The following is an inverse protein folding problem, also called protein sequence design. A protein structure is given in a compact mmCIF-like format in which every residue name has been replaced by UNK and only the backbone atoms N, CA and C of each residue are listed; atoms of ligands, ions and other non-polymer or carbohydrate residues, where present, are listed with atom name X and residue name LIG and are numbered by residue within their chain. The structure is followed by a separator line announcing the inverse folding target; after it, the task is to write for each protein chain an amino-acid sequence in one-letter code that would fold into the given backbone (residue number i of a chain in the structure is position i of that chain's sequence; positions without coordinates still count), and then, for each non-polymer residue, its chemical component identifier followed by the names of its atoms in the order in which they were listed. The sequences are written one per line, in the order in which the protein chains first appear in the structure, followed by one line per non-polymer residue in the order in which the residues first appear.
data_IF_185923187337
#
_entry.id   IF_185923187337
#
_cell.length_a   1.000
_cell.length_b   1.000
_cell.length_c   1.000
_cell.angle_alpha   90.00
_cell.angle_beta   90.00
_cell.angle_gamma   90.00
#
_symmetry.space_group_name_H-M   'P 1'
#
loop_
_entity.id
_entity.type
_entity.pdbx_description
1 polymer ?
#
# COMPACT_ATOMS: atom_id res chain seq x y z
N UNK A 1 -4.14 3.47 7.70
CA UNK A 1 -3.83 2.65 8.83
C UNK A 1 -3.32 3.28 9.71
N UNK A 2 -3.46 3.09 10.91
CA UNK A 2 -2.97 3.53 12.19
C UNK A 2 -2.33 2.18 13.25
N UNK A 3 -1.35 2.26 13.82
CA UNK A 3 -0.62 1.67 14.71
C UNK A 3 -0.25 2.76 15.76
N UNK A 4 0.22 2.31 17.12
CA UNK A 4 0.46 2.69 18.15
C UNK A 4 1.69 2.62 18.08
N UNK A 5 2.64 3.18 18.73
CA UNK A 5 4.19 3.42 18.75
C UNK A 5 4.95 2.24 19.29
N UNK A 6 5.85 1.77 19.25
CA UNK A 6 6.63 0.07 19.83
C UNK A 6 6.98 0.61 20.90
N UNK A 7 7.23 1.60 21.79
CA UNK A 7 7.29 1.58 23.40
C UNK A 7 6.20 1.60 23.92
N UNK A 8 5.00 1.93 23.84
CA UNK A 8 3.61 1.79 24.18
C UNK A 8 3.13 0.82 25.53
N UNK A 9 3.82 -0.34 24.71
CA UNK A 9 3.33 -1.18 25.79
C UNK A 9 4.44 -1.55 26.93
N UNK A 10 5.48 -1.34 26.86
CA UNK A 10 6.58 -0.77 28.01
C UNK A 10 6.07 0.42 28.60
N UNK A 11 6.17 1.14 28.30
CA UNK A 11 5.20 2.53 28.95
C UNK A 11 4.27 2.24 30.22
N UNK A 12 3.33 1.31 29.31
CA UNK A 12 2.16 1.09 29.92
C UNK A 12 2.55 -0.43 31.23
N UNK A 13 3.61 -0.92 31.06
CA UNK A 13 3.77 -2.05 32.61
C UNK A 13 4.96 -1.35 33.11
N UNK A 14 5.38 -0.38 33.18
CA UNK A 14 6.24 0.27 33.69
C UNK A 14 5.54 1.53 34.47
N UNK A 15 4.18 1.53 34.26
CA UNK A 15 3.07 2.37 35.07
C UNK A 15 1.54 1.79 34.87
N UNK A 16 1.47 0.69 35.71
CA UNK A 16 -0.05 -0.36 35.16
C UNK A 16 -1.26 0.76 35.98
N UNK A 17 -0.62 1.77 37.02
CA UNK A 17 -1.36 2.27 37.82
C UNK A 17 -2.00 3.67 36.45
N UNK A 18 -1.26 3.50 35.60
CA UNK A 18 -1.91 4.89 34.80
C UNK A 18 -1.69 6.05 35.20
N UNK A 19 -1.22 6.36 36.28
CA UNK A 19 -0.59 7.59 37.13
C UNK A 19 -0.26 8.76 36.28
N UNK A 20 0.84 8.54 35.81
CA UNK A 20 1.60 9.21 34.97
C UNK A 20 0.71 9.81 33.72
N UNK A 21 -0.26 8.89 33.14
CA UNK A 21 -1.07 9.64 31.92
C UNK A 21 -1.86 10.37 32.65
N UNK A 22 -2.70 9.77 34.11
CA UNK A 22 -3.64 10.94 34.54
C UNK A 22 -3.08 12.22 34.74
N UNK A 23 -1.79 12.68 35.13
CA UNK A 23 -1.26 13.54 35.14
C UNK A 23 -0.60 14.45 34.04
N UNK A 24 -0.39 13.91 32.93
CA UNK A 24 -0.21 13.92 31.47
C UNK A 24 -1.31 14.46 31.02
N UNK A 25 -0.95 15.81 30.23
CA UNK A 25 -2.47 16.60 29.37
C UNK A 25 -1.67 16.48 28.44
N UNK A 26 -2.37 15.26 27.90
CA UNK A 26 -1.89 14.84 26.51
C UNK A 26 -2.28 16.26 25.77
N UNK A 27 -1.84 15.93 24.47
CA UNK A 27 -1.68 16.81 23.37
C UNK A 27 -3.27 17.37 23.38
N UNK A 28 -3.75 18.76 22.95
CA UNK A 28 -5.18 19.24 22.70
C UNK A 28 -6.03 18.81 23.61
N UNK A 29 -5.97 18.37 24.85
CA UNK A 29 -6.87 17.63 25.65
C UNK A 29 -7.18 15.82 25.70
N UNK A 30 -6.45 15.56 24.14
CA UNK A 30 -6.48 13.62 24.00
C UNK A 30 -5.86 12.83 24.80
N UNK A 31 -6.05 11.57 24.36
CA UNK A 31 -5.31 10.71 24.78
C UNK A 31 -3.89 10.84 24.40
N UNK A 32 -2.86 10.43 26.16
CA UNK A 32 -1.65 10.69 26.00
C UNK A 32 -0.96 9.57 24.63
N UNK A 33 -1.11 8.54 24.67
CA UNK A 33 -0.82 7.92 23.41
C UNK A 33 -1.37 8.22 22.18
N UNK A 34 -0.44 8.21 21.34
CA UNK A 34 -1.22 8.80 20.15
C UNK A 34 -0.78 7.60 19.15
N UNK A 35 -1.65 7.28 18.30
CA UNK A 35 -1.38 6.43 17.22
C UNK A 35 -0.58 7.47 15.90
N UNK A 36 0.34 6.63 15.79
CA UNK A 36 1.19 6.50 14.46
C UNK A 36 0.15 6.59 12.67
N UNK A 37 0.13 7.04 12.13
CA UNK A 37 -0.26 6.68 10.65
C UNK A 37 0.99 5.86 9.73
N UNK A 38 0.46 4.40 9.63
CA UNK A 38 1.50 4.17 9.14
C UNK A 38 1.28 4.19 7.77
N UNK A 39 0.00 3.99 7.32
CA UNK A 39 -0.39 4.03 5.79
C UNK A 39 -1.28 4.89 5.72
N UNK A 40 -1.21 5.42 4.23
CA UNK A 40 -2.22 6.38 3.54
C UNK A 40 -2.07 6.02 2.25
N UNK A 41 -3.91 5.87 1.43
CA UNK A 41 -4.10 5.84 -0.12
C UNK A 41 -5.06 6.17 -0.40
N UNK A 42 -5.46 6.95 -1.51
CA UNK A 42 -6.52 7.28 -2.18
C UNK A 42 -7.08 6.20 -2.86
N UNK A 43 -8.19 5.67 -2.44
CA UNK A 43 -8.71 4.66 -3.31
C UNK A 43 -9.07 5.22 -5.10
N UNK A 44 -9.90 6.07 -4.54
CA UNK A 44 -10.79 6.84 -5.43
C UNK A 44 -12.12 6.84 -5.16
N UNK A 45 -12.77 5.77 -4.35
CA UNK A 45 -13.97 5.44 -3.82
C UNK A 45 -13.67 5.11 -2.64
N UNK A 46 -15.12 5.60 -1.67
CA UNK A 46 -15.75 5.12 -0.50
C UNK A 46 -15.37 4.07 -0.02
N UNK A 47 -14.93 3.49 0.78
CA UNK A 47 -14.58 2.41 1.04
C UNK A 47 -15.74 1.95 2.14
N UNK A 48 -16.27 0.97 1.89
CA UNK A 48 -17.50 0.37 2.29
C UNK A 48 -17.21 -0.55 3.47
N UNK A 49 -16.33 -1.96 3.50
CA UNK A 49 -15.89 -2.92 4.21
C UNK A 49 -14.68 -3.17 4.20
N UNK A 50 -13.71 -3.32 5.33
CA UNK A 50 -12.49 -3.88 5.05
C UNK A 50 -12.30 -5.07 5.99
N UNK A 51 -11.73 -6.37 5.28
CA UNK A 51 -11.60 -7.84 6.40
C UNK A 51 -10.58 -8.28 5.90
N UNK A 52 -9.34 -8.36 6.93
CA UNK A 52 -8.53 -9.18 7.11
C UNK A 52 -8.93 -10.50 6.55
N UNK A 53 -8.58 -11.34 5.39
CA UNK A 53 -8.72 -12.62 5.13
C UNK A 53 -7.71 -13.68 4.13
N UNK A 54 -8.16 -14.68 3.76
CA UNK A 54 -6.81 -15.71 3.18
C UNK A 54 -8.42 -15.68 1.86
N UNK A 55 -7.82 -15.12 0.59
CA UNK A 55 -9.23 -15.58 -0.22
C UNK A 55 -8.61 -17.11 -1.11
N UNK A 56 -7.48 -17.47 -0.67
CA UNK A 56 -7.16 -19.04 -1.65
C UNK A 56 -6.53 -19.69 -0.48
N UNK A 57 -7.13 -20.87 -0.22
CA UNK A 57 -6.83 -22.65 0.24
C UNK A 57 -4.80 -22.48 0.18
N UNK A 58 -4.85 -21.98 1.13
CA UNK A 58 -3.12 -22.04 2.02
C UNK A 58 -2.61 -20.97 1.25
N UNK A 59 -2.65 -20.18 0.62
CA UNK A 59 -2.53 -18.35 0.69
C UNK A 59 -2.12 -17.42 1.52
N UNK A 60 -1.68 -16.69 1.71
CA UNK A 60 -0.92 -15.55 2.21
C UNK A 60 -2.20 -14.80 2.84
N UNK A 61 -2.53 -13.90 4.08
CA UNK A 61 -2.94 -13.11 4.56
C UNK A 61 -3.49 -12.20 3.95
N UNK A 62 -4.69 -11.34 3.43
CA UNK A 62 -4.36 -9.42 2.81
C UNK A 62 -5.24 -8.99 3.50
N UNK A 63 -5.63 -7.50 2.95
CA UNK A 63 -6.83 -6.74 3.84
C UNK A 63 -7.49 -6.86 2.35
N UNK A 64 -9.05 -7.17 2.57
CA UNK A 64 -9.66 -6.93 1.37
C UNK A 64 -10.77 -5.98 1.27
N UNK A 65 -10.95 -5.23 0.58
CA UNK A 65 -11.85 -4.13 0.99
C UNK A 65 -13.11 -3.90 -0.50
N UNK A 66 -14.25 -3.64 -0.24
CA UNK A 66 -15.20 -3.47 -0.49
C UNK A 66 -15.74 -2.20 -0.72
N UNK A 67 -16.02 -1.09 -1.95
CA UNK A 67 -16.39 -0.04 -2.07
C UNK A 67 -17.87 0.06 -2.47
N UNK A 68 -18.14 1.61 -2.67
CA UNK A 68 -19.81 1.90 -2.31
C UNK A 68 -19.89 1.80 -4.01
N UNK A 69 -19.06 1.56 -4.65
CA UNK A 69 -19.52 1.98 -6.52
C UNK A 69 -19.60 0.16 -6.91
N UNK A 70 -19.26 -0.98 -6.41
CA UNK A 70 -19.12 -2.08 -5.76
C UNK A 70 -17.74 -2.87 -6.82
N UNK A 71 -16.75 -1.63 -6.50
CA UNK A 71 -15.36 -2.22 -6.24
C UNK A 71 -15.26 -3.16 -5.48
N UNK A 72 -14.37 -3.98 -5.82
CA UNK A 72 -13.31 -5.04 -4.78
C UNK A 72 -11.70 -4.87 -5.14
N UNK A 73 -11.20 -4.64 -3.80
CA UNK A 73 -9.64 -4.25 -4.12
C UNK A 73 -9.70 -5.11 -2.69
N UNK A 74 -7.84 -5.14 -3.05
CA UNK A 74 -6.64 -6.23 -1.65
C UNK A 74 -5.80 -5.04 -1.76
N UNK A 75 -5.36 -5.21 -0.31
CA UNK A 75 -4.14 -4.80 0.04
C UNK A 75 -3.10 -5.97 0.36
N UNK A 76 -2.20 -6.20 -0.46
CA UNK A 76 -0.85 -7.19 -0.13
C UNK A 76 -0.24 -6.55 0.33
N UNK A 77 0.70 -7.33 1.89
CA UNK A 77 2.03 -7.34 2.20
C UNK A 77 3.17 -7.69 1.74
N UNK A 78 3.97 -7.05 1.36
CA UNK A 78 5.73 -7.31 1.34
C UNK A 78 6.02 -7.89 1.50
N UNK A 79 6.89 -9.22 1.58
CA UNK A 79 7.37 -10.26 2.08
C UNK A 79 8.83 -10.01 2.36
N UNK A 80 9.20 -9.37 1.05
CA UNK A 80 10.91 -8.69 1.42
C UNK A 80 10.91 -7.39 0.75
N UNK A 81 12.09 -6.57 1.08
CA UNK A 81 12.21 -4.90 1.10
C UNK A 81 13.04 -5.60 -0.69
N UNK A 82 13.42 -6.57 -1.17
CA UNK A 82 13.50 -6.50 -2.61
C UNK A 82 12.26 -6.44 -3.61
N UNK A 83 11.49 -7.07 -3.20
CA UNK A 83 10.02 -6.58 -3.39
C UNK A 83 9.33 -5.50 -3.80
N UNK A 84 9.47 -5.24 -2.23
CA UNK A 84 8.93 -3.49 -2.08
C UNK A 84 9.64 -2.63 -3.29
N UNK A 85 11.01 -2.83 -3.01
CA UNK A 85 12.09 -1.66 -4.40
C UNK A 85 11.63 -2.30 -5.50
N UNK A 86 12.00 -3.26 -5.49
CA UNK A 86 10.97 -3.52 -7.09
C UNK A 86 9.84 -2.86 -8.04
N UNK A 87 9.06 -3.26 -6.56
CA UNK A 87 7.34 -2.44 -7.04
C UNK A 87 7.51 -1.31 -7.04
N UNK A 88 8.30 -0.43 -6.47
CA UNK A 88 8.56 1.20 -6.26
C UNK A 88 9.20 1.62 -7.54
N UNK A 89 10.17 1.14 -7.86
CA UNK A 89 11.06 1.42 -8.97
C UNK A 89 9.93 1.17 -10.05
N UNK A 90 9.11 0.25 -9.77
CA UNK A 90 8.29 -0.11 -11.46
C UNK A 90 7.12 0.98 -11.65
N UNK A 91 6.59 1.12 -10.19
CA UNK A 91 5.10 1.92 -10.54
C UNK A 91 6.03 3.57 -10.51
N UNK A 92 6.97 4.35 -10.01
CA UNK A 92 7.90 5.38 -10.71
C UNK A 92 8.17 5.16 -12.46
N UNK A 93 8.63 3.86 -12.89
CA UNK A 93 8.93 4.14 -14.34
C UNK A 93 7.77 4.36 -15.09
N UNK A 94 6.30 3.30 -15.02
CA UNK A 94 4.64 3.77 -15.21
C UNK A 94 4.60 5.00 -15.04
N UNK A 95 4.78 5.68 -14.15
CA UNK A 95 4.12 6.97 -13.99
C UNK A 95 4.42 7.74 -14.75
N UNK A 96 6.05 7.28 -15.52
CA UNK A 96 6.23 8.88 -16.49
C UNK A 96 5.49 8.23 -17.46
N UNK A 97 6.05 6.70 -18.43
CA UNK A 97 6.39 6.36 -19.59
C UNK A 97 4.51 6.29 -19.59
N UNK A 98 3.64 5.95 -19.09
CA UNK A 98 2.11 5.78 -18.94
C UNK A 98 1.25 6.38 -18.21
N UNK A 99 1.19 7.74 -18.52
CA UNK A 99 0.13 8.78 -17.72
C UNK A 99 -0.98 8.49 -17.66
N UNK A 100 -1.76 8.53 -16.52
CA UNK A 100 -3.04 8.77 -16.53
C UNK A 100 -3.63 9.22 -17.77
N UNK A 101 -4.54 8.72 -18.20
CA UNK A 101 -5.37 8.67 -19.39
C UNK A 101 -5.79 10.63 -19.56
N UNK A 102 -6.83 11.05 -18.42
CA UNK A 102 -7.16 11.99 -18.26
C UNK A 102 -6.54 13.05 -17.83
N UNK A 103 -4.91 13.19 -17.94
CA UNK A 103 -4.08 14.28 -17.74
C UNK A 103 -4.20 14.31 -16.39
N UNK A 104 -4.27 13.92 -15.23
CA UNK A 104 -4.27 13.91 -13.71
C UNK A 104 -2.54 13.57 -13.33
N UNK A 105 -2.24 13.96 -12.80
CA UNK A 105 -0.88 13.24 -11.86
C UNK A 105 -1.22 11.98 -11.02
N UNK A 106 -0.49 11.00 -11.23
CA UNK A 106 -1.10 9.70 -10.73
C UNK A 106 -0.60 10.02 -8.91
N UNK A 107 0.44 10.49 -8.26
CA UNK A 107 0.79 10.77 -7.31
C UNK A 107 -0.24 11.53 -6.69
N UNK A 108 -0.60 12.80 -6.90
CA UNK A 108 -1.25 14.15 -6.81
C UNK A 108 -2.91 13.22 -6.89
N UNK A 109 -3.40 12.42 -7.63
CA UNK A 109 -4.35 11.70 -7.15
C UNK A 109 -4.83 10.77 -6.04
N UNK A 110 -3.31 9.41 -5.79
CA UNK A 110 -3.49 8.95 -4.56
C UNK A 110 -3.08 9.58 -3.86
N UNK A 111 -2.32 10.90 -3.63
CA UNK A 111 -2.31 11.54 -2.28
C UNK A 111 -3.44 12.67 -2.33
N UNK A 112 -4.61 12.11 -2.53
CA UNK A 112 -5.77 13.49 -2.65
C UNK A 112 -6.06 14.13 -1.59
N UNK A 113 -6.08 13.39 -0.51
CA UNK A 113 -6.38 14.11 1.01
C UNK A 113 -4.74 14.08 1.66
N UNK A 114 -4.44 13.42 1.80
CA UNK A 114 -3.29 12.90 2.50
C UNK A 114 -1.65 12.41 1.56
N UNK A 115 -0.83 12.59 1.64
CA UNK A 115 0.20 12.43 1.03
C UNK A 115 0.05 10.46 0.98
N UNK A 116 0.25 9.86 -0.60
CA UNK A 116 0.28 8.27 0.16
C UNK A 116 1.95 7.87 0.69
N UNK A 117 1.11 6.79 1.74
CA UNK A 117 2.46 6.81 2.73
C UNK A 117 2.30 4.75 2.54
N UNK A 118 3.59 4.32 2.46
CA UNK A 118 3.59 2.96 2.40
C UNK A 118 2.85 2.17 1.39
N UNK A 119 2.00 2.16 0.42
CA UNK A 119 1.80 1.65 -0.48
C UNK A 119 1.76 2.20 -1.82
N UNK A 120 2.24 0.63 -2.86
CA UNK A 120 2.46 1.02 -4.62
C UNK A 120 1.15 0.63 -5.05
N UNK A 121 0.84 1.39 -6.19
CA UNK A 121 -0.21 1.22 -6.66
C UNK A 121 -0.49 -0.26 -7.72
N UNK A 122 -0.98 -1.02 -7.77
CA UNK A 122 -0.60 -2.20 -7.97
C UNK A 122 -1.55 -2.53 -9.32
N UNK A 123 -2.49 -1.46 -9.39
CA UNK A 123 -3.05 -1.28 -10.65
C UNK A 123 -2.37 -0.56 -11.62
N UNK A 124 -1.96 0.18 -10.92
CA UNK A 124 -1.22 1.12 -12.24
C UNK A 124 0.33 0.02 -12.85
N UNK A 125 0.76 -0.64 -11.73
CA UNK A 125 1.87 -1.19 -12.17
C UNK A 125 1.47 -2.40 -13.13
N UNK A 126 0.51 -3.21 -13.06
CA UNK A 126 -0.33 -4.28 -14.14
C UNK A 126 -0.48 -3.89 -15.54
N UNK A 127 -0.51 -1.84 -15.86
CA UNK A 127 -0.54 -1.44 -17.10
C UNK A 127 1.09 -1.47 -17.55
N UNK A 128 1.84 -2.13 -16.88
CA UNK A 128 3.28 -2.67 -17.79
C UNK A 128 2.74 -3.39 -18.85
N UNK A 129 2.01 -4.46 -18.64
CA UNK A 129 1.33 -5.76 -19.77
C UNK A 129 1.03 -4.94 -21.24
N UNK A 130 0.11 -3.67 -21.19
CA UNK A 130 -0.39 -3.02 -22.14
C UNK A 130 0.03 -2.13 -22.39
N UNK A 131 1.87 -1.67 -22.05
CA UNK A 131 2.28 -1.07 -22.67
C UNK A 131 3.07 -1.41 -24.10
N UNK A 132 3.02 -0.02 -24.82
CA UNK A 132 3.70 -0.93 -26.21
C UNK A 132 4.91 -1.71 -25.71
N UNK A 133 5.47 -2.55 -26.29
CA UNK A 133 6.83 -3.22 -26.42
C UNK A 133 8.28 -2.80 -26.51
N UNK A 134 8.42 -1.63 -27.09
CA UNK A 134 9.55 -0.45 -26.76
C UNK A 134 9.52 -0.20 -25.59
N UNK A 135 7.89 0.26 -25.04
CA UNK A 135 8.68 1.10 -23.66
C UNK A 135 8.50 -0.24 -22.64
N UNK A 136 8.02 -1.53 -22.66
CA UNK A 136 8.04 -2.33 -21.60
C UNK A 136 9.91 -2.59 -21.72
N UNK A 137 9.72 -2.90 -22.98
CA UNK A 137 11.50 -2.89 -23.07
C UNK A 137 12.57 -2.32 -22.55
N UNK A 138 12.38 -1.24 -22.43
CA UNK A 138 13.27 0.49 -21.57
C UNK A 138 12.47 0.32 -20.34
N UNK A 139 11.15 -0.05 -19.49
CA UNK A 139 11.35 -0.31 -17.92
C UNK A 139 12.20 -1.47 -17.83
N UNK A 140 12.02 -2.20 -18.27
CA UNK A 140 12.37 -3.65 -17.58
C UNK A 140 13.86 -3.49 -17.87
N UNK A 141 14.98 -3.07 -18.80
CA UNK A 141 16.14 -2.57 -18.65
C UNK A 141 16.68 -1.82 -17.77
N UNK A 142 15.70 -0.52 -17.03
CA UNK A 142 15.86 0.00 -16.12
C UNK A 142 15.70 -0.55 -14.85
N UNK A 143 14.74 -1.92 -14.66
CA UNK A 143 15.00 -2.68 -13.58
C UNK A 143 15.76 -3.52 -13.72
N UNK A 144 16.75 -4.02 -14.71
CA UNK A 144 17.78 -4.84 -14.55
C UNK A 144 16.91 -5.83 -15.14
N UNK A 145 16.13 -6.24 -15.62
CA UNK A 145 14.83 -7.26 -16.10
C UNK A 145 14.92 -7.43 -17.65
N UNK A 146 13.96 -8.61 -17.98
CA UNK A 146 13.50 -8.67 -18.63
C UNK A 146 11.89 -8.70 -18.72
N UNK A 147 11.19 -7.96 -20.07
CA UNK A 147 9.44 -7.93 -19.91
C UNK A 147 8.98 -9.01 -19.94
N UNK A 148 9.03 -9.82 -19.61
CA UNK A 148 8.77 -11.31 -19.49
C UNK A 148 8.74 -11.66 -17.48
N UNK A 149 9.89 -11.34 -17.10
CA UNK A 149 10.45 -11.29 -15.74
C UNK A 149 9.65 -10.11 -15.08
N UNK A 150 9.50 -8.93 -15.70
CA UNK A 150 8.50 -8.18 -14.74
C UNK A 150 6.99 -8.83 -14.70
N UNK A 151 6.41 -8.92 -15.98
CA UNK A 151 5.35 -9.45 -16.72
C UNK A 151 4.79 -10.54 -15.28
N UNK A 152 6.13 -11.82 -15.17
CA UNK A 152 5.50 -12.91 -14.31
C UNK A 152 5.83 -12.67 -12.60
N UNK A 153 7.03 -11.51 -12.09
CA UNK A 153 6.70 -10.94 -11.40
C UNK A 153 5.33 -10.20 -10.68
N UNK A 154 4.33 -9.28 -11.76
CA UNK A 154 3.18 -8.63 -11.26
C UNK A 154 2.84 -10.55 -11.11
N UNK A 155 2.50 -10.71 -11.70
CA UNK A 155 1.37 -12.50 -11.84
C UNK A 155 1.86 -13.59 -10.60
N UNK A 156 3.17 -13.75 -10.40
CA UNK A 156 3.61 -13.75 -9.14
C UNK A 156 2.99 -13.10 -8.00
N UNK A 157 2.68 -12.42 -7.86
CA UNK A 157 2.15 -12.11 -6.57
C UNK A 157 0.40 -12.00 -6.27
N UNK A 158 0.20 -11.59 -7.63
CA UNK A 158 -1.39 -11.79 -7.76
C UNK A 158 -1.85 -13.01 -7.37
N UNK A 159 -0.81 -13.95 -8.10
CA UNK A 159 -1.58 -15.51 -7.79
C UNK A 159 -1.35 -15.89 -6.28
N UNK A 160 -0.31 -15.28 -5.80
CA UNK A 160 0.05 -15.84 -4.05
C UNK A 160 -1.33 -15.36 -3.40
N UNK A 161 -1.76 -14.51 -3.70
CA UNK A 161 -2.89 -13.45 -2.59
C UNK A 161 -4.44 -13.47 -3.14
N UNK A 162 -4.48 -13.51 -4.55
CA UNK A 162 -5.75 -13.40 -5.53
C UNK A 162 -5.75 -14.27 -6.57
N UNK A 163 -7.12 -14.31 -6.81
CA UNK A 163 -7.64 -15.06 -8.29
C UNK A 163 -7.22 -14.73 -9.61
#
# INVERSE_FOLDING_TARGET
MVRLPAGVTDEVDEDPTGNKALWDRGLLNGASQKADVICNYHVGEVVTSVQKATLIPGGSESLVYTTISGGVGILVPFTSHEDHDFFQHLEMHIRSEHPPLCGRDHLSFRSYYYPVKNVIDGDLCEQFNSMEPSKQKSVAEELDRTPAEVSKKLEDIRTRYAF
#
